data_IF_099563508271
#
_entry.id   IF_099563508271
#
_cell.length_a   1.000
_cell.length_b   1.000
_cell.length_c   1.000
_cell.angle_alpha   90.00
_cell.angle_beta   90.00
_cell.angle_gamma   90.00
#
_symmetry.space_group_name_H-M   'P 1'
#
loop_
_entity.id
_entity.type
_entity.pdbx_description
1 polymer ?
#
# COMPACT_ATOMS: atom_id res chain seq x y z
N UNK A 1 8.69 0.86 -15.11
CA UNK A 1 8.80 1.17 -13.38
C UNK A 1 8.46 2.62 -12.82
N UNK A 2 7.98 1.98 -11.60
CA UNK A 2 7.32 3.57 -10.61
C UNK A 2 8.30 3.49 -9.34
N UNK A 3 8.07 4.77 -9.36
CA UNK A 3 9.08 4.97 -7.94
C UNK A 3 8.05 5.81 -7.29
N UNK A 4 8.08 5.41 -5.84
CA UNK A 4 7.31 6.16 -4.62
C UNK A 4 8.20 6.07 -3.48
N UNK A 5 7.10 6.90 -2.47
CA UNK A 5 7.54 6.93 -1.31
C UNK A 5 6.34 6.38 -0.36
N UNK A 6 7.13 5.58 0.35
CA UNK A 6 6.10 5.32 1.39
C UNK A 6 6.33 5.81 2.62
N UNK A 7 5.47 6.14 3.08
CA UNK A 7 5.54 6.91 5.08
C UNK A 7 4.82 5.63 6.01
N UNK A 8 5.63 5.03 6.71
CA UNK A 8 4.73 4.24 7.37
C UNK A 8 5.17 4.53 9.24
N UNK A 9 4.55 3.62 10.11
CA UNK A 9 4.75 3.49 11.48
C UNK A 9 4.28 2.12 12.08
N UNK A 10 5.39 1.30 12.59
CA UNK A 10 5.38 -0.16 13.20
C UNK A 10 4.93 0.24 14.52
N UNK A 11 3.94 -0.96 14.69
CA UNK A 11 2.96 -1.30 16.14
C UNK A 11 4.40 -0.60 17.66
N UNK A 12 4.23 -0.33 18.41
CA UNK A 12 4.95 -0.01 19.36
C UNK A 12 6.36 0.96 19.43
N UNK A 13 6.23 1.41 18.04
CA UNK A 13 7.09 3.01 17.69
C UNK A 13 6.59 3.97 17.57
N UNK A 14 7.06 4.93 17.88
CA UNK A 14 6.61 6.11 18.15
C UNK A 14 7.07 7.47 17.04
N UNK A 15 7.70 6.76 16.18
CA UNK A 15 8.58 7.67 15.18
C UNK A 15 7.30 7.02 13.62
N UNK A 16 7.60 7.71 12.66
CA UNK A 16 7.11 7.63 10.91
C UNK A 16 8.70 7.27 10.13
N UNK A 17 8.72 5.90 9.73
CA UNK A 17 9.90 6.00 8.89
C UNK A 17 9.43 5.86 7.30
N UNK A 18 10.37 6.81 6.60
CA UNK A 18 9.94 6.97 5.35
C UNK A 18 11.41 6.18 4.11
N UNK A 19 10.66 5.74 3.26
CA UNK A 19 11.44 4.74 2.63
C UNK A 19 10.71 5.40 0.99
N UNK A 20 11.70 4.86 -0.08
CA UNK A 20 11.78 5.37 -1.40
C UNK A 20 11.66 3.79 -2.17
N UNK A 21 10.75 3.52 -2.69
CA UNK A 21 10.78 1.94 -3.11
C UNK A 21 10.39 2.27 -4.71
N UNK A 22 10.85 1.12 -5.53
CA UNK A 22 11.13 1.47 -7.09
C UNK A 22 10.44 -0.36 -7.56
N UNK A 23 9.55 -0.14 -8.02
CA UNK A 23 9.27 -1.60 -8.56
C UNK A 23 8.65 -1.95 -10.16
N UNK A 24 9.26 -3.08 -10.51
CA UNK A 24 8.98 -3.18 -11.96
C UNK A 24 6.91 -3.38 -12.36
N UNK A 25 6.76 -2.62 -12.93
CA UNK A 25 5.44 -2.41 -13.54
C UNK A 25 4.49 -1.28 -13.10
N UNK A 26 3.52 -1.06 -13.23
CA UNK A 26 2.41 -0.28 -12.69
C UNK A 26 2.11 -0.47 -10.99
N UNK A 27 2.16 1.18 -10.20
CA UNK A 27 1.14 0.60 -8.94
C UNK A 27 -0.31 1.53 -9.32
N UNK A 28 -1.01 0.80 -9.02
CA UNK A 28 -2.78 1.15 -9.24
C UNK A 28 -2.87 1.23 -7.87
N UNK A 29 -2.75 1.08 -6.90
CA UNK A 29 -2.86 1.05 -5.91
C UNK A 29 -2.19 0.96 -4.31
N UNK A 30 -2.90 1.07 -3.00
CA UNK A 30 -2.32 0.21 -1.48
C UNK A 30 -2.16 -1.00 -1.86
N UNK A 31 -2.66 -1.91 -2.55
CA UNK A 31 -2.20 -3.23 -2.30
C UNK A 31 -1.13 -3.55 -2.88
N UNK A 32 -0.53 -3.24 -4.22
CA UNK A 32 0.86 -3.46 -4.71
C UNK A 32 1.98 -2.51 -3.94
N UNK A 33 1.60 -0.94 -3.45
CA UNK A 33 2.00 -0.50 -1.91
C UNK A 33 2.71 -1.37 -0.77
N UNK A 34 1.41 -2.14 -0.31
CA UNK A 34 1.78 -3.09 0.80
C UNK A 34 2.36 -3.98 0.20
N UNK A 35 2.34 -5.09 -0.40
CA UNK A 35 3.15 -6.11 -1.13
C UNK A 35 4.37 -5.37 -1.07
N UNK A 36 5.00 -4.24 -1.93
CA UNK A 36 6.23 -3.94 -1.89
C UNK A 36 6.53 -3.66 -0.50
N UNK A 37 6.06 -3.03 0.38
CA UNK A 37 6.49 -2.71 1.51
C UNK A 37 6.73 -3.85 2.46
N UNK A 38 5.80 -4.90 2.37
CA UNK A 38 6.43 -6.56 2.80
C UNK A 38 7.64 -6.90 2.27
N UNK A 39 7.92 -6.89 1.18
CA UNK A 39 9.10 -7.65 0.67
C UNK A 39 10.27 -6.96 1.08
N UNK A 40 10.49 -5.28 1.54
CA UNK A 40 10.88 -5.00 2.36
C UNK A 40 11.30 -4.82 3.81
N UNK A 41 10.29 -5.21 4.82
CA UNK A 41 10.18 -5.53 6.14
C UNK A 41 10.23 -6.87 6.46
N UNK A 42 9.39 -7.87 5.42
CA UNK A 42 9.97 -8.99 5.41
C UNK A 42 10.40 -10.13 4.44
N UNK A 43 11.41 -9.71 4.15
CA UNK A 43 11.85 -10.28 2.61
C UNK A 43 12.26 -11.62 2.35
N UNK A 44 12.15 -12.28 3.76
CA UNK A 44 12.13 -14.33 3.43
C UNK A 44 10.50 -14.63 3.85
N UNK A 45 9.54 -13.82 3.96
CA UNK A 45 7.95 -14.19 4.23
C UNK A 45 7.41 -14.44 2.84
N UNK A 46 6.84 -15.14 1.79
CA UNK A 46 5.84 -14.99 1.03
C UNK A 46 4.62 -13.90 1.37
N UNK A 47 4.22 -12.83 0.56
CA UNK A 47 3.29 -11.96 0.86
C UNK A 47 1.84 -12.88 0.51
N UNK A 48 1.20 -13.04 1.66
CA UNK A 48 0.12 -13.83 2.04
C UNK A 48 -1.06 -13.36 1.65
N UNK A 49 -1.24 -12.03 0.86
CA UNK A 49 -2.19 -11.68 0.44
C UNK A 49 -2.44 -11.73 -1.24
N UNK A 50 -3.60 -11.53 -1.56
CA UNK A 50 -4.42 -11.31 -2.81
C UNK A 50 -3.86 -9.92 -2.79
N UNK A 51 -3.06 -9.74 -4.03
CA UNK A 51 -2.87 -7.83 -4.76
C UNK A 51 -3.82 -7.79 -5.96
N UNK A 52 -4.77 -6.98 -5.54
CA UNK A 52 -5.65 -5.97 -7.09
C UNK A 52 -4.81 -5.26 -7.27
N UNK A 53 -4.15 -5.44 -8.54
CA UNK A 53 -3.26 -4.79 -9.17
C UNK A 53 -3.87 -3.53 -10.69
N UNK A 54 -5.25 -4.01 -10.52
CA UNK A 54 -6.04 -2.82 -10.96
C UNK A 54 -6.81 -1.84 -10.05
N UNK A 55 -7.09 -0.59 -11.02
CA UNK A 55 -7.37 0.11 -9.83
C UNK A 55 -9.07 -0.30 -9.37
N UNK A 56 -9.36 0.66 -8.52
CA UNK A 56 -10.74 0.79 -7.90
C UNK A 56 -11.97 1.21 -9.01
N UNK A 57 -12.66 1.07 -9.13
CA UNK A 57 -13.67 1.40 -10.43
C UNK A 57 -14.43 2.05 -9.41
N UNK A 58 -14.86 3.74 -9.99
CA UNK A 58 -15.60 4.37 -9.44
C UNK A 58 -16.35 4.18 -9.07
N UNK A 59 -17.57 3.20 -9.84
CA UNK A 59 -19.06 3.05 -9.62
C UNK A 59 -19.06 1.53 -9.20
N UNK A 60 -17.57 1.52 -8.57
CA UNK A 60 -17.55 -0.23 -7.72
C UNK A 60 -18.20 -0.52 -6.65
N UNK A 61 -19.39 -1.36 -5.91
CA UNK A 61 -20.26 -1.00 -5.15
C UNK A 61 -19.31 -1.65 -4.00
N UNK A 62 -20.22 -1.46 -2.77
CA UNK A 62 -19.74 -1.33 -1.67
C UNK A 62 -19.45 -2.83 -1.16
N UNK A 63 -19.65 -3.58 -1.51
CA UNK A 63 -19.16 -4.88 -1.33
C UNK A 63 -17.79 -5.19 -1.90
N UNK A 64 -17.08 -4.49 -2.57
CA UNK A 64 -15.47 -4.59 -3.33
C UNK A 64 -15.10 -3.61 -2.70
N UNK A 65 -15.52 -2.65 -2.68
CA UNK A 65 -14.86 -1.15 -1.38
C UNK A 65 -14.63 -1.95 -0.40
N UNK A 66 -15.45 -2.82 0.34
CA UNK A 66 -15.80 -3.09 1.66
C UNK A 66 -14.50 -4.76 1.45
N UNK A 67 -14.02 -5.39 0.76
CA UNK A 67 -13.48 -6.54 0.59
C UNK A 67 -12.02 -5.85 0.37
N UNK A 68 -11.65 -4.80 -0.35
CA UNK A 68 -10.46 -4.18 -0.43
C UNK A 68 -9.88 -3.76 0.72
N UNK A 69 -10.89 -3.10 1.30
CA UNK A 69 -10.57 -2.43 2.60
C UNK A 69 -10.04 -3.54 3.29
N UNK A 70 -10.83 -4.26 3.41
CA UNK A 70 -10.71 -5.38 4.57
C UNK A 70 -9.11 -5.90 4.09
N UNK A 71 -8.92 -6.70 3.08
CA UNK A 71 -7.26 -6.67 2.76
C UNK A 71 -6.65 -6.16 3.37
N UNK A 72 -6.59 -4.46 2.76
CA UNK A 72 -5.71 -3.43 3.44
C UNK A 72 -5.49 -3.22 4.63
N UNK A 73 -6.46 -3.53 5.44
CA UNK A 73 -6.35 -3.64 6.69
C UNK A 73 -5.59 -5.08 7.99
N UNK A 74 -5.95 -6.02 6.39
CA UNK A 74 -5.31 -7.49 7.30
C UNK A 74 -3.48 -7.21 7.11
N UNK A 75 -3.43 -6.86 5.73
CA UNK A 75 -1.96 -6.30 5.40
C UNK A 75 -1.07 -5.76 6.68
N UNK A 76 -2.22 -4.32 6.29
CA UNK A 76 -1.14 -3.88 7.45
C UNK A 76 -0.94 -4.30 9.03
N UNK A 77 -2.20 -5.05 9.57
CA UNK A 77 -1.81 -5.70 10.58
C UNK A 77 -0.81 -6.73 10.56
N UNK A 78 -0.73 -7.64 9.20
CA UNK A 78 0.26 -8.65 9.32
C UNK A 78 1.59 -7.74 9.17
N UNK A 79 2.22 -6.74 8.21
CA UNK A 79 3.16 -5.99 8.47
C UNK A 79 3.52 -5.20 9.87
N UNK A 80 2.56 -5.18 11.31
CA UNK A 80 2.41 -4.58 12.11
C UNK A 80 2.62 -3.17 12.10
N UNK A 81 1.94 -2.29 11.30
CA UNK A 81 1.94 -0.87 11.03
C UNK A 81 0.10 -0.69 11.68
N UNK A 82 0.38 0.68 12.17
CA UNK A 82 -0.17 1.26 12.56
C UNK A 82 -1.11 2.77 11.65
N UNK A 83 0.16 3.13 10.64
CA UNK A 83 0.14 4.04 9.95
C UNK A 83 0.98 3.83 8.80
N UNK A 84 0.32 3.90 7.41
CA UNK A 84 0.92 3.88 5.68
C UNK A 84 0.15 4.68 5.36
N UNK A 85 0.90 5.46 4.44
CA UNK A 85 0.84 6.29 3.41
C UNK A 85 1.94 6.56 2.32
N UNK A 86 1.36 6.90 1.38
CA UNK A 86 2.22 6.88 0.11
C UNK A 86 2.19 7.67 -0.80
N UNK A 87 3.06 7.99 -1.88
CA UNK A 87 3.06 8.73 -2.82
C UNK A 87 3.49 8.34 -4.22
N UNK A 88 2.90 8.54 -5.34
CA UNK A 88 3.59 7.62 -6.44
C UNK A 88 4.06 8.60 -7.21
N UNK A 89 5.93 8.99 -7.52
CA UNK A 89 6.32 9.73 -7.74
C UNK A 89 5.85 9.97 -9.43
N UNK A 90 5.57 11.46 -9.94
CA UNK A 90 5.27 11.58 -11.23
C UNK A 90 3.88 11.54 -11.73
N UNK A 91 3.10 11.23 -10.59
CA UNK A 91 1.34 11.75 -11.05
C UNK A 91 1.07 12.75 -9.84
N UNK A 92 0.54 13.61 -10.90
CA UNK A 92 -0.22 15.46 -10.37
C UNK A 92 -0.57 14.58 -8.74
N UNK A 93 -1.07 15.05 -7.91
CA UNK A 93 -2.05 15.60 -6.96
C UNK A 93 -2.90 16.21 -7.12
N UNK A 94 -4.14 15.60 -7.54
CA UNK A 94 -5.24 16.18 -7.52
C UNK A 94 -6.09 16.87 -6.36
N UNK A 95 -5.88 18.11 -5.83
CA UNK A 95 -6.50 18.34 -4.90
C UNK A 95 -7.28 19.19 -5.09
N UNK A 96 -8.72 18.36 -4.72
CA UNK A 96 -10.05 19.25 -4.74
C UNK A 96 -10.37 20.01 -3.58
N UNK A 97 -10.54 21.52 -3.33
CA UNK A 97 -10.96 22.11 -2.42
C UNK A 97 -12.16 22.25 -2.36
#
# INVERSE_FOLDING_TARGET
MTRFRVTYQLQGESLSEQLHLEVQGDISGCDDVLCALGAHLRPREPWPFVVATAPLAEDADLTERAVRLHRAKAACKYLDLVNVSYLIEGRPLEVFC
#
